data_IF_226453903601
#
_entry.id   IF_226453903601
#
_cell.length_a   1.000
_cell.length_b   1.000
_cell.length_c   1.000
_cell.angle_alpha   90.00
_cell.angle_beta   90.00
_cell.angle_gamma   90.00
#
_symmetry.space_group_name_H-M   'P 1'
#
loop_
_entity.id
_entity.type
_entity.pdbx_description
1 polymer ?
#
# COMPACT_ATOMS: atom_id res chain seq x y z
N UNK A 1 -43.04 -24.83 31.96
CA UNK A 1 -43.19 -24.71 30.83
C UNK A 1 -42.64 -23.02 30.43
N UNK A 2 -42.25 -22.34 31.57
CA UNK A 2 -42.02 -20.39 31.21
C UNK A 2 -40.57 -20.24 30.83
N UNK A 3 -39.72 -21.38 31.16
CA UNK A 3 -38.19 -21.29 30.84
C UNK A 3 -37.66 -21.22 29.76
N UNK A 4 -38.38 -22.35 28.81
CA UNK A 4 -38.07 -22.04 27.35
C UNK A 4 -38.38 -21.29 26.26
N UNK A 5 -39.60 -20.03 26.69
CA UNK A 5 -39.94 -19.42 25.72
C UNK A 5 -39.04 -17.84 26.12
N UNK A 6 -38.34 -17.91 27.52
CA UNK A 6 -37.42 -16.65 27.38
C UNK A 6 -35.91 -17.09 26.69
N UNK A 7 -35.58 -18.13 26.78
CA UNK A 7 -34.74 -18.64 25.57
C UNK A 7 -34.18 -18.67 24.18
N UNK A 8 -35.90 -18.70 23.82
CA UNK A 8 -35.79 -18.65 22.46
C UNK A 8 -36.35 -17.39 22.29
N UNK A 9 -36.61 -16.06 22.76
CA UNK A 9 -36.85 -14.71 22.80
C UNK A 9 -35.47 -14.18 22.63
N UNK A 10 -34.62 -14.67 23.84
CA UNK A 10 -33.25 -14.01 23.89
C UNK A 10 -32.07 -14.63 22.64
N UNK A 11 -32.49 -15.61 21.87
CA UNK A 11 -31.86 -16.50 20.63
C UNK A 11 -32.20 -15.75 19.77
N UNK A 12 -33.54 -15.04 19.42
CA UNK A 12 -34.43 -14.47 18.00
C UNK A 12 -33.54 -12.97 18.17
N UNK A 13 -33.36 -12.11 19.13
CA UNK A 13 -33.39 -11.21 19.21
C UNK A 13 -31.38 -10.92 19.02
N UNK A 14 -30.60 -11.98 19.56
CA UNK A 14 -29.22 -12.40 18.96
C UNK A 14 -29.47 -12.41 17.36
N UNK A 15 -30.19 -13.40 17.04
CA UNK A 15 -29.64 -13.82 15.60
C UNK A 15 -30.48 -12.68 14.79
N UNK A 16 -31.56 -11.77 15.26
CA UNK A 16 -31.50 -10.24 14.10
C UNK A 16 -30.36 -9.31 14.65
N UNK A 17 -29.89 -9.19 16.10
CA UNK A 17 -28.86 -7.87 15.55
C UNK A 17 -27.54 -8.73 14.80
N UNK A 18 -27.35 -9.68 14.67
CA UNK A 18 -25.96 -10.35 14.09
C UNK A 18 -26.31 -10.40 12.47
N UNK A 19 -27.75 -10.67 12.29
CA UNK A 19 -28.49 -9.87 11.04
C UNK A 19 -27.90 -8.53 10.23
N UNK A 20 -28.55 -7.98 11.17
CA UNK A 20 -28.47 -6.21 10.82
C UNK A 20 -26.60 -5.79 11.32
N UNK A 21 -25.99 -6.83 12.07
CA UNK A 21 -24.88 -6.41 11.69
C UNK A 21 -23.96 -6.60 10.29
N UNK A 22 -24.46 -7.61 9.90
CA UNK A 22 -23.68 -8.20 8.65
C UNK A 22 -24.29 -7.81 7.78
N UNK A 23 -25.44 -6.93 7.26
CA UNK A 23 -26.12 -5.88 6.75
C UNK A 23 -25.83 -4.89 6.34
N UNK A 24 -25.40 -4.32 7.52
CA UNK A 24 -24.49 -2.72 7.73
C UNK A 24 -23.45 -2.71 7.40
N UNK A 25 -22.26 -3.95 7.61
CA UNK A 25 -20.91 -4.31 7.10
C UNK A 25 -21.22 -4.51 5.44
N UNK A 26 -21.99 -4.89 5.09
CA UNK A 26 -22.27 -5.11 3.40
C UNK A 26 -22.62 -3.80 2.71
N UNK A 27 -23.48 -3.26 3.52
CA UNK A 27 -23.99 -1.81 2.53
C UNK A 27 -23.57 -0.59 3.17
N UNK A 28 -21.96 -1.00 4.17
CA UNK A 28 -21.14 0.44 3.57
C UNK A 28 -20.31 0.07 2.26
N UNK A 29 -21.35 1.25 1.26
CA UNK A 29 -20.43 1.85 0.51
C UNK A 29 -19.27 2.16 0.82
N UNK A 30 -18.12 1.38 0.78
CA UNK A 30 -16.76 1.96 0.92
C UNK A 30 -16.26 3.21 -0.46
N UNK A 31 -16.53 4.42 0.34
CA UNK A 31 -16.91 5.24 -0.75
C UNK A 31 -15.91 5.11 -2.16
N UNK A 32 -16.23 5.77 -3.26
CA UNK A 32 -15.23 5.09 -4.19
C UNK A 32 -13.42 5.56 -4.23
N UNK A 33 -13.30 4.74 -3.88
CA UNK A 33 -11.87 4.94 -3.81
C UNK A 33 -10.94 5.51 -5.42
N UNK A 34 -10.05 6.67 -5.15
CA UNK A 34 -9.54 7.11 -6.47
C UNK A 34 -8.39 6.57 -6.32
N UNK A 35 -7.63 5.85 -7.80
CA UNK A 35 -6.04 5.63 -7.87
C UNK A 35 -5.24 7.10 -8.24
N UNK A 36 -4.48 6.77 -7.66
CA UNK A 36 -3.35 8.31 -7.65
C UNK A 36 -1.95 7.21 -7.91
N UNK A 37 -1.47 8.10 -9.19
CA UNK A 37 -0.09 7.68 -9.46
C UNK A 37 0.76 8.94 -9.69
N UNK A 38 1.92 8.19 -10.51
CA UNK A 38 2.92 9.30 -10.25
C UNK A 38 3.29 10.15 -8.73
N UNK A 39 3.59 8.97 -7.92
CA UNK A 39 3.99 9.36 -6.54
C UNK A 39 6.01 9.64 -6.38
N UNK A 40 6.37 9.06 -7.06
CA UNK A 40 7.96 9.53 -7.09
C UNK A 40 9.03 10.33 -7.71
N UNK A 41 9.33 10.97 -7.02
CA UNK A 41 10.30 11.64 -7.88
C UNK A 41 11.77 11.16 -8.04
N UNK A 42 11.82 11.64 -9.31
CA UNK A 42 13.29 10.92 -9.93
C UNK A 42 14.22 12.22 -9.84
N UNK A 43 15.13 12.17 -8.86
CA UNK A 43 16.20 13.40 -8.64
C UNK A 43 17.43 12.45 -8.80
N UNK A 44 17.77 12.36 -9.74
CA UNK A 44 19.46 11.61 -9.50
C UNK A 44 20.84 12.61 -9.97
N UNK A 45 21.68 12.68 -9.34
CA UNK A 45 22.85 13.66 -9.33
C UNK A 45 23.97 12.38 -9.46
N UNK A 46 24.54 12.90 -10.38
CA UNK A 46 25.98 12.09 -10.67
C UNK A 46 25.57 10.32 -11.14
N UNK A 47 24.97 10.22 -11.81
CA UNK A 47 24.15 9.00 -11.93
C UNK A 47 25.24 8.20 -12.68
N UNK A 48 25.81 6.87 -12.53
CA UNK A 48 26.61 6.32 -13.55
C UNK A 48 26.14 5.19 -14.26
N UNK A 49 24.75 4.88 -14.11
CA UNK A 49 23.73 4.42 -15.35
C UNK A 49 22.39 5.15 -15.14
N UNK A 50 22.38 6.04 -15.87
CA UNK A 50 21.32 7.41 -16.04
C UNK A 50 20.24 6.55 -16.82
N UNK A 51 20.39 5.43 -18.22
CA UNK A 51 19.41 5.12 -18.61
C UNK A 51 18.64 4.21 -17.93
N UNK A 52 19.12 3.34 -17.30
CA UNK A 52 18.40 2.24 -16.43
C UNK A 52 17.83 3.11 -14.86
N UNK A 53 18.81 4.26 -14.53
CA UNK A 53 17.55 4.85 -13.71
C UNK A 53 16.21 5.87 -14.20
N UNK A 54 16.36 6.09 -14.85
CA UNK A 54 15.21 6.96 -15.34
C UNK A 54 14.23 5.59 -16.13
N UNK A 55 14.55 4.66 -16.56
CA UNK A 55 13.71 3.84 -16.93
C UNK A 55 13.44 3.06 -15.84
N UNK A 56 14.06 2.72 -14.36
CA UNK A 56 13.35 2.36 -13.14
C UNK A 56 12.40 3.39 -12.35
N UNK A 57 13.01 4.57 -12.79
CA UNK A 57 11.34 5.41 -12.23
C UNK A 57 10.17 5.81 -12.77
N UNK A 58 10.50 5.50 -14.30
CA UNK A 58 9.27 5.98 -14.66
C UNK A 58 8.23 4.19 -14.69
N UNK A 59 8.93 3.55 -14.84
CA UNK A 59 8.40 2.12 -14.32
C UNK A 59 8.01 1.96 -12.65
N UNK A 60 8.64 2.36 -11.57
CA UNK A 60 8.35 2.51 -10.77
C UNK A 60 6.91 3.84 -10.47
N UNK A 61 7.14 4.90 -10.85
CA UNK A 61 5.94 5.74 -10.91
C UNK A 61 4.68 5.24 -11.84
N UNK A 62 4.57 3.85 -12.55
CA UNK A 62 3.53 3.30 -13.27
C UNK A 62 2.66 2.78 -11.56
N UNK A 63 3.21 2.76 -11.02
CA UNK A 63 2.58 1.74 -9.99
C UNK A 63 1.51 3.06 -8.86
N UNK A 64 0.41 2.53 -8.56
CA UNK A 64 -0.66 3.65 -8.19
C UNK A 64 -0.98 2.67 -6.93
N UNK A 65 -1.24 4.01 -5.85
CA UNK A 65 -2.53 3.66 -4.53
C UNK A 65 -3.65 4.07 -4.76
N UNK A 66 -4.90 3.81 -4.16
CA UNK A 66 -6.47 3.95 -4.01
C UNK A 66 -6.45 4.74 -2.85
N UNK A 67 -6.89 5.68 -2.69
CA UNK A 67 -7.16 6.72 -1.52
C UNK A 67 -9.27 7.03 -1.84
N UNK A 68 -9.52 7.45 -0.39
CA UNK A 68 -10.77 7.95 -0.20
C UNK A 68 -10.78 9.19 -0.32
N UNK A 69 -9.85 10.15 -0.05
CA UNK A 69 -9.50 11.67 -0.14
C UNK A 69 -7.84 11.89 -0.20
N UNK A 70 -7.31 13.43 -1.05
CA UNK A 70 -6.55 13.78 -1.21
C UNK A 70 -5.76 13.76 0.26
N UNK A 71 -6.00 13.88 1.75
CA UNK A 71 -5.05 13.40 2.58
C UNK A 71 -4.49 12.85 3.00
N UNK A 72 -5.48 11.67 3.14
CA UNK A 72 -4.64 10.23 2.91
C UNK A 72 -4.34 9.72 1.70
N UNK A 73 -4.18 10.10 0.61
CA UNK A 73 -3.31 9.84 -0.55
C UNK A 73 -2.36 10.56 -0.61
N UNK A 74 -2.07 11.63 0.12
CA UNK A 74 -0.62 12.49 0.23
C UNK A 74 0.28 11.71 1.23
N UNK A 75 -0.19 11.08 2.15
CA UNK A 75 0.84 10.81 3.01
C UNK A 75 1.14 9.01 2.26
N UNK A 76 0.51 8.46 1.72
CA UNK A 76 0.68 7.48 1.09
C UNK A 76 1.39 7.31 -0.07
N UNK A 77 1.66 8.51 -0.87
CA UNK A 77 2.17 8.70 -1.62
C UNK A 77 3.77 9.10 -1.30
N UNK A 78 3.98 9.95 0.26
CA UNK A 78 5.68 9.67 0.64
C UNK A 78 5.69 8.32 1.27
N UNK A 79 5.16 7.05 1.33
CA UNK A 79 5.40 5.97 1.30
C UNK A 79 6.41 5.61 0.53
N UNK A 80 5.45 5.49 -0.67
CA UNK A 80 6.14 4.75 -1.90
C UNK A 80 7.86 5.85 -2.45
N UNK A 81 7.31 7.11 -2.19
CA UNK A 81 8.86 7.89 -2.17
C UNK A 81 10.04 7.11 -1.82
N UNK A 82 9.52 6.83 -0.52
CA UNK A 82 10.62 6.42 0.87
C UNK A 82 11.09 4.88 -0.11
N UNK A 83 10.19 3.96 -0.39
CA UNK A 83 10.52 2.78 -1.28
C UNK A 83 11.54 2.58 -2.71
N UNK A 84 11.05 4.18 -3.46
CA UNK A 84 11.85 4.29 -4.13
C UNK A 84 13.07 4.75 -4.13
N UNK A 85 13.15 5.81 -2.76
CA UNK A 85 14.29 5.87 -2.33
C UNK A 85 16.08 4.58 -2.24
N UNK A 86 15.27 3.40 -1.95
CA UNK A 86 15.76 2.77 -1.61
C UNK A 86 16.04 1.84 -2.71
N UNK A 87 15.61 1.94 -4.00
CA UNK A 87 15.92 1.37 -5.24
C UNK A 87 16.93 2.17 -5.89
N UNK A 88 15.84 3.30 -6.53
CA UNK A 88 17.03 4.17 -7.60
C UNK A 88 18.27 4.65 -7.27
N UNK A 89 18.66 4.85 -6.42
CA UNK A 89 20.33 5.19 -5.76
C UNK A 89 20.86 4.31 -6.21
N UNK A 90 20.52 2.77 -5.74
CA UNK A 90 21.56 1.48 -5.98
C UNK A 90 21.35 1.39 -7.83
N UNK A 91 20.25 1.47 -8.53
CA UNK A 91 20.29 1.56 -9.91
C UNK A 91 21.32 2.61 -10.56
N UNK A 92 20.39 3.52 -10.01
CA UNK A 92 21.99 4.74 -10.54
C UNK A 92 23.26 4.17 -10.18
N UNK A 93 23.86 3.94 -9.52
CA UNK A 93 25.08 3.83 -8.90
C UNK A 93 26.18 2.84 -10.16
N UNK A 94 25.10 1.76 -10.49
CA UNK A 94 26.13 0.58 -11.07
C UNK A 94 25.71 0.25 -12.47
N UNK A 95 26.48 0.18 -13.28
CA UNK A 95 25.96 -0.03 -14.77
C UNK A 95 25.76 -1.39 -14.92
N UNK A 96 26.07 -2.42 -13.93
CA UNK A 96 25.78 -3.69 -13.84
C UNK A 96 24.20 -4.30 -13.90
N UNK A 97 22.96 -3.18 -13.01
CA UNK A 97 22.08 -3.15 -13.27
C UNK A 97 21.22 -3.36 -14.35
N UNK A 98 20.57 -4.15 -14.58
CA UNK A 98 19.61 -3.92 -16.05
C UNK A 98 18.18 -4.29 -15.81
N UNK A 99 17.11 -3.02 -16.73
CA UNK A 99 15.58 -3.05 -15.97
C UNK A 99 14.91 -4.64 -16.33
N UNK A 100 15.55 -5.37 -16.86
CA UNK A 100 14.90 -6.93 -16.58
C UNK A 100 14.93 -7.17 -15.20
N UNK A 101 15.89 -7.27 -14.70
CA UNK A 101 16.62 -7.67 -13.27
C UNK A 101 15.39 -6.90 -12.08
N UNK A 102 15.56 -5.55 -12.59
CA UNK A 102 14.62 -4.19 -11.52
C UNK A 102 13.08 -4.85 -11.80
N UNK A 103 12.64 -5.34 -12.75
CA UNK A 103 11.22 -5.63 -13.09
C UNK A 103 10.88 -7.13 -12.12
N UNK A 104 11.68 -7.63 -12.47
CA UNK A 104 11.39 -8.88 -11.90
C UNK A 104 11.43 -8.71 -10.34
N UNK A 105 12.63 -8.21 -10.07
CA UNK A 105 12.91 -7.88 -8.25
C UNK A 105 11.27 -7.40 -7.94
N UNK A 106 11.21 -6.84 -8.81
CA UNK A 106 9.86 -5.49 -8.21
C UNK A 106 8.58 -6.02 -8.69
N UNK A 107 8.40 -7.83 -9.37
CA UNK A 107 7.23 -8.00 -10.24
C UNK A 107 5.80 -7.99 -9.26
N UNK A 108 5.88 -8.14 -7.77
CA UNK A 108 5.34 -8.05 -6.57
C UNK A 108 5.08 -6.99 -5.75
N UNK A 109 5.29 -5.73 -6.31
CA UNK A 109 5.41 -4.31 -5.22
C UNK A 109 3.91 -3.84 -5.99
N UNK A 110 2.83 -3.94 -7.04
CA UNK A 110 2.08 -3.50 -6.61
C UNK A 110 0.95 -4.05 -5.64
N UNK A 111 1.19 -5.30 -5.84
CA UNK A 111 0.46 -6.28 -4.92
C UNK A 111 0.67 -6.17 -3.53
N UNK A 112 1.98 -5.62 -2.75
CA UNK A 112 2.41 -5.01 -1.76
C UNK A 112 1.46 -3.73 -1.82
N UNK A 113 2.11 -2.93 -2.36
CA UNK A 113 1.25 -1.83 -2.57
C UNK A 113 -0.58 -2.14 -1.78
N UNK A 114 -1.10 -2.70 -2.71
CA UNK A 114 -2.41 -2.87 -2.67
C UNK A 114 -2.86 -3.57 -1.58
N UNK A 115 -1.90 -4.78 -0.65
CA UNK A 115 -2.29 -5.23 0.30
C UNK A 115 -2.33 -3.87 1.68
N UNK A 116 -1.30 -3.31 1.83
CA UNK A 116 -0.65 -2.24 2.87
C UNK A 116 -1.71 -0.75 2.37
N UNK A 117 -2.37 -0.68 1.54
CA UNK A 117 -3.22 0.34 1.00
C UNK A 117 -4.32 -0.03 1.16
N UNK A 118 -5.04 -1.20 1.28
CA UNK A 118 -6.21 -1.47 1.73
C UNK A 118 -6.28 -1.67 3.47
N UNK A 119 -5.35 -1.77 4.19
CA UNK A 119 -5.09 -1.65 5.20
C UNK A 119 -5.44 -0.52 5.74
N UNK A 120 -4.36 0.31 5.41
CA UNK A 120 -4.08 1.79 5.50
C UNK A 120 -5.98 2.93 5.54
N UNK A 121 -6.56 2.39 4.53
CA UNK A 121 -7.80 2.26 4.16
C UNK A 121 -8.78 2.17 5.04
N UNK A 122 -8.75 1.00 5.45
CA UNK A 122 -9.47 0.69 6.34
C UNK A 122 -9.59 0.92 7.76
N UNK A 123 -8.52 1.51 7.88
CA UNK A 123 -7.67 1.83 9.38
C UNK A 123 -8.40 3.37 10.11
N UNK A 124 -7.77 4.00 8.48
CA UNK A 124 -8.43 5.57 8.08
C UNK A 124 -9.72 5.88 8.54
N UNK A 125 -10.72 4.70 7.79
CA UNK A 125 -12.14 4.74 8.00
C UNK A 125 -12.82 4.86 9.41
N UNK A 126 -12.16 3.51 9.92
CA UNK A 126 -12.53 2.82 11.11
C UNK A 126 -11.69 4.00 12.44
N UNK A 127 -11.32 4.25 12.20
CA UNK A 127 -10.90 5.83 13.00
C UNK A 127 -11.15 6.75 13.29
N UNK A 128 -12.17 7.02 11.99
CA UNK A 128 -12.49 8.01 11.73
C UNK A 128 -11.92 9.46 11.28
N UNK A 129 -11.13 9.13 10.13
CA UNK A 129 -9.99 9.70 9.76
C UNK A 129 -8.42 10.32 10.80
N UNK A 130 -8.82 10.36 12.25
CA UNK A 130 -7.98 10.95 13.25
C UNK A 130 -6.87 10.08 13.68
N UNK A 131 -6.32 8.92 12.66
CA UNK A 131 -4.96 8.45 12.45
C UNK A 131 -4.67 8.77 11.29
N UNK A 132 -5.18 9.63 10.46
CA UNK A 132 -4.41 9.69 9.27
C UNK A 132 -2.78 9.99 9.40
N UNK A 133 -2.06 10.52 10.11
CA UNK A 133 -0.23 10.16 10.64
C UNK A 133 0.13 8.98 10.60
N UNK A 134 -0.91 8.51 11.67
CA UNK A 134 -0.29 6.92 12.06
C UNK A 134 -0.35 6.08 11.12
N UNK A 135 -1.47 6.02 10.26
CA UNK A 135 -1.37 5.14 9.15
C UNK A 135 -0.18 5.32 7.79
N UNK A 136 0.00 6.64 7.79
CA UNK A 136 0.72 7.04 6.65
C UNK A 136 2.22 6.33 7.20
N UNK A 137 2.75 6.78 8.12
CA UNK A 137 4.14 5.93 8.85
C UNK A 137 3.86 4.67 8.72
N UNK A 138 2.76 3.98 9.48
CA UNK A 138 2.63 2.51 9.24
C UNK A 138 3.17 2.57 7.65
N UNK A 139 2.45 2.08 6.96
CA UNK A 139 2.35 2.13 5.46
C UNK A 139 4.10 2.32 4.83
N UNK A 140 4.57 3.99 5.25
CA UNK A 140 5.67 4.11 4.83
C UNK A 140 6.60 3.38 5.14
N UNK A 141 6.56 2.56 6.47
CA UNK A 141 7.52 1.62 7.06
C UNK A 141 7.85 0.61 6.39
N UNK A 142 6.51 -0.07 6.48
CA UNK A 142 6.11 -1.23 5.63
C UNK A 142 6.49 -1.34 4.23
N UNK A 143 6.36 -0.62 3.48
CA UNK A 143 6.59 -0.18 1.68
C UNK A 143 8.17 0.07 2.01
N UNK A 144 8.93 1.29 3.42
CA UNK A 144 10.50 0.86 3.11
C UNK A 144 11.02 -0.35 2.79
N UNK A 145 9.86 -1.59 3.73
CA UNK A 145 11.20 -2.71 3.53
C UNK A 145 10.89 -3.41 2.57
N UNK A 146 9.76 -3.35 1.95
CA UNK A 146 9.38 -3.99 0.57
C UNK A 146 10.39 -3.46 -0.64
N UNK A 147 10.92 -1.73 -0.36
CA UNK A 147 11.83 -1.02 -0.83
C UNK A 147 13.26 -1.43 -0.97
N UNK A 148 13.92 -2.03 0.58
CA UNK A 148 14.46 -2.61 0.60
C UNK A 148 14.90 -4.30 0.48
N UNK A 149 14.24 -4.86 0.35
CA UNK A 149 13.59 -6.66 -0.17
C UNK A 149 14.02 -6.32 -1.70
N UNK A 150 13.69 -5.47 -2.56
CA UNK A 150 13.82 -5.58 -4.01
C UNK A 150 15.25 -4.88 -4.04
N UNK A 151 15.63 -3.67 -3.34
CA UNK A 151 17.02 -3.37 -3.42
C UNK A 151 18.03 -4.70 -3.15
N UNK A 152 18.00 -5.12 -2.11
CA UNK A 152 18.51 -6.87 -1.97
C UNK A 152 18.44 -7.62 -2.79
N UNK A 153 17.79 -8.10 -3.89
CA UNK A 153 17.53 -9.28 -4.90
C UNK A 153 18.15 -8.46 -5.78
N UNK A 154 18.15 -6.98 -6.21
CA UNK A 154 19.06 -6.81 -7.53
C UNK A 154 20.37 -6.47 -7.46
N UNK A 155 20.62 -5.89 -6.49
CA UNK A 155 21.75 -6.50 -6.06
C UNK A 155 22.69 -7.83 -5.56
N UNK A 156 21.65 -9.24 -5.22
CA UNK A 156 22.23 -10.44 -5.23
C UNK A 156 22.04 -10.84 -6.79
N UNK A 157 21.67 -9.96 -7.48
CA UNK A 157 21.28 -11.05 -9.02
C UNK A 157 22.46 -10.27 -9.74
N UNK A 158 23.14 -9.32 -9.42
CA UNK A 158 24.32 -8.86 -10.00
C UNK A 158 25.41 -9.58 -9.55
N UNK A 159 25.80 -10.08 -8.31
CA UNK A 159 27.08 -10.95 -7.87
C UNK A 159 26.64 -12.00 -7.55
#
# INVERSE_FOLDING_TARGET
MKKSVVFLFCALIAFTSLANAQQRFKNRKTGDLRKVRDNIRCSGKNLRNRDAYNDACHFLQSFYIKSPDRQLARHLRNGLQVAANRILPLIGSDKRIRMDVVKHCALNLQTSIDILNDDAVRAYRDCKKKCLVNEGNRFSREIENVGIGIASCITQSIY
#
